data_IF_752594416813
#
_entry.id   IF_752594416813
#
_cell.length_a   1.000
_cell.length_b   1.000
_cell.length_c   1.000
_cell.angle_alpha   90.00
_cell.angle_beta   90.00
_cell.angle_gamma   90.00
#
_symmetry.space_group_name_H-M   'P 1'
#
loop_
_entity.id
_entity.type
_entity.pdbx_description
1 polymer ?
#
# COMPACT_ATOMS: atom_id res chain seq x y z
N UNK A 1 -11.66 10.61 7.52
CA UNK A 1 -12.90 11.18 8.00
C UNK A 1 -13.00 11.94 6.97
N UNK A 2 -14.11 11.52 6.35
CA UNK A 2 -15.05 12.74 5.49
C UNK A 2 -15.25 13.55 6.05
N UNK A 3 -14.42 14.75 5.28
CA UNK A 3 -14.93 16.37 5.53
C UNK A 3 -16.02 16.50 4.65
N UNK A 4 -17.06 17.08 5.65
CA UNK A 4 -18.29 17.52 5.38
C UNK A 4 -18.36 18.49 3.76
N UNK A 5 -17.36 19.11 3.16
CA UNK A 5 -17.19 19.99 2.37
C UNK A 5 -17.28 19.78 1.03
N UNK A 6 -17.61 18.37 0.46
CA UNK A 6 -17.93 17.51 -0.86
C UNK A 6 -16.46 17.60 -1.36
N UNK A 7 -15.16 17.93 -1.19
CA UNK A 7 -13.98 17.79 -1.97
C UNK A 7 -13.37 16.51 -1.71
N UNK A 8 -12.98 16.09 -2.77
CA UNK A 8 -11.92 14.56 -2.96
C UNK A 8 -10.60 15.11 -2.67
N UNK A 9 -10.09 14.49 -1.99
CA UNK A 9 -8.56 14.95 -1.84
C UNK A 9 -7.59 13.63 -1.85
N UNK A 10 -7.09 13.74 -2.41
CA UNK A 10 -5.31 12.80 -2.99
C UNK A 10 -4.56 12.69 -2.02
N UNK A 11 -3.85 11.81 -1.06
CA UNK A 11 -2.65 12.38 -0.86
C UNK A 11 -1.78 10.99 -0.99
N UNK A 12 -0.03 11.42 -1.02
CA UNK A 12 0.55 10.95 -1.26
C UNK A 12 1.58 10.90 -0.04
N UNK A 13 1.93 9.58 0.48
CA UNK A 13 2.97 9.99 2.06
C UNK A 13 4.35 9.17 1.46
N UNK A 14 5.51 9.13 2.04
CA UNK A 14 6.69 8.69 1.69
C UNK A 14 7.08 8.54 3.13
N UNK A 15 7.06 7.03 3.62
CA UNK A 15 7.70 6.67 4.62
C UNK A 15 9.12 5.55 4.75
N UNK A 16 9.86 6.41 4.92
CA UNK A 16 11.19 5.46 5.09
C UNK A 16 11.52 4.77 6.59
N UNK A 17 11.77 3.21 6.10
CA UNK A 17 11.92 1.84 6.68
C UNK A 17 13.22 1.20 7.38
N UNK A 18 13.52 1.44 8.47
CA UNK A 18 14.94 0.40 8.87
C UNK A 18 14.75 -0.81 8.24
N UNK A 19 15.78 -1.47 8.48
CA UNK A 19 15.85 -3.25 8.76
C UNK A 19 15.24 -3.76 9.48
N UNK A 20 14.60 -2.77 10.51
CA UNK A 20 13.78 -3.38 12.00
C UNK A 20 12.16 -3.44 11.74
N UNK A 21 12.10 -1.97 10.81
CA UNK A 21 10.51 -2.16 10.47
C UNK A 21 10.09 -2.72 8.91
N UNK A 22 11.14 -3.43 8.60
CA UNK A 22 10.77 -3.55 6.83
C UNK A 22 9.68 -4.98 7.48
N UNK A 23 10.36 -5.46 8.26
CA UNK A 23 9.28 -6.89 8.57
C UNK A 23 7.85 -7.11 9.19
N UNK A 24 7.65 -5.59 9.67
CA UNK A 24 6.28 -5.35 10.17
C UNK A 24 5.52 -4.94 9.30
N UNK A 25 6.16 -4.07 8.27
CA UNK A 25 5.61 -3.77 6.75
C UNK A 25 5.12 -4.79 5.80
N UNK A 26 5.96 -5.56 5.55
CA UNK A 26 5.64 -6.83 4.99
C UNK A 26 4.31 -7.28 5.58
N UNK A 27 4.16 -8.01 6.68
CA UNK A 27 3.40 -8.26 6.90
C UNK A 27 2.25 -8.27 6.99
N UNK A 28 2.17 -6.31 7.23
CA UNK A 28 0.79 -5.83 7.10
C UNK A 28 0.41 -5.57 5.80
N UNK A 29 1.38 -5.39 4.89
CA UNK A 29 0.87 -5.18 3.34
C UNK A 29 0.63 -6.83 2.52
N UNK A 30 0.88 -7.75 3.12
CA UNK A 30 0.92 -8.54 2.11
C UNK A 30 0.33 -9.57 3.29
N UNK A 31 -0.93 -9.59 4.16
CA UNK A 31 -1.41 -10.01 4.80
C UNK A 31 -0.96 -11.28 6.01
N UNK A 32 0.22 -10.69 6.34
CA UNK A 32 0.38 -12.25 6.74
C UNK A 32 0.63 -13.10 8.16
N UNK A 33 -0.56 -12.43 8.60
CA UNK A 33 -1.05 -12.51 9.90
C UNK A 33 -2.40 -12.78 10.47
N UNK A 34 -2.24 -13.65 10.83
CA UNK A 34 -4.33 -14.19 11.44
C UNK A 34 -4.82 -13.47 11.59
N UNK A 35 -4.78 -12.40 12.66
CA UNK A 35 -5.52 -11.33 12.98
C UNK A 35 -4.40 -9.83 13.32
N UNK A 36 -4.96 -8.85 13.20
CA UNK A 36 -4.56 -7.58 13.21
C UNK A 36 -5.62 -6.58 14.65
N UNK A 37 -4.59 -5.96 15.22
CA UNK A 37 -5.18 -5.05 16.05
C UNK A 37 -6.15 -4.07 15.71
N UNK A 38 -5.83 -3.59 14.48
CA UNK A 38 -6.91 -2.72 13.69
C UNK A 38 -8.11 -3.51 12.93
N UNK A 39 -9.07 -3.30 13.63
CA UNK A 39 -10.53 -4.01 13.43
C UNK A 39 -11.15 -3.89 12.33
N UNK A 40 -10.84 -2.87 11.52
CA UNK A 40 -11.56 -2.20 10.26
C UNK A 40 -10.74 -3.48 9.39
N UNK A 41 -9.85 -4.48 9.50
CA UNK A 41 -9.30 -5.24 8.56
C UNK A 41 -10.17 -6.10 8.78
N UNK A 42 -10.86 -6.77 7.30
CA UNK A 42 -11.60 -7.87 6.74
C UNK A 42 -11.02 -8.70 6.20
N UNK A 43 -10.72 -9.85 6.95
CA UNK A 43 -10.12 -10.79 6.35
C UNK A 43 -10.61 -11.35 5.32
N UNK A 44 -11.70 -11.20 5.20
CA UNK A 44 -12.54 -12.69 4.20
C UNK A 44 -12.51 -11.61 2.90
N UNK A 45 -12.34 -10.32 2.84
CA UNK A 45 -11.95 -9.61 2.00
C UNK A 45 -10.88 -9.62 1.16
N UNK A 46 -9.50 -10.19 1.85
CA UNK A 46 -8.14 -10.15 1.82
C UNK A 46 -7.98 -10.40 0.25
N UNK A 47 -8.88 -11.61 -0.32
CA UNK A 47 -8.50 -11.86 -1.76
C UNK A 47 -8.65 -10.79 -2.75
N UNK A 48 -9.71 -10.14 -2.04
CA UNK A 48 -9.50 -8.43 -2.90
C UNK A 48 -8.72 -7.89 -3.29
N UNK A 49 -7.68 -7.62 -2.84
CA UNK A 49 -6.64 -7.21 -2.83
C UNK A 49 -5.68 -7.55 -3.94
N UNK A 50 -5.55 -6.56 -4.63
CA UNK A 50 -4.89 -6.16 -5.44
C UNK A 50 -2.95 -5.87 -5.57
N UNK A 51 -2.62 -7.40 -5.98
CA UNK A 51 -1.06 -6.87 -6.54
C UNK A 51 -0.67 -6.20 -8.04
N UNK A 52 -0.50 -5.03 -8.12
CA UNK A 52 0.01 -4.56 -9.14
C UNK A 52 1.61 -5.20 -9.75
N UNK A 53 2.73 -5.68 -8.77
CA UNK A 53 3.85 -6.15 -8.43
C UNK A 53 3.73 -6.92 -7.21
N UNK A 54 3.48 -8.63 -7.47
CA UNK A 54 3.49 -9.37 -6.35
C UNK A 54 4.97 -9.50 -6.00
N UNK A 55 5.61 -9.35 -4.81
CA UNK A 55 7.03 -9.55 -4.47
C UNK A 55 6.99 -10.88 -5.00
N UNK A 56 8.20 -11.76 -5.21
CA UNK A 56 8.40 -12.96 -5.69
C UNK A 56 8.99 -13.48 -4.65
N UNK A 57 9.79 -13.04 -3.34
CA UNK A 57 10.18 -13.49 -1.83
C UNK A 57 9.70 -12.21 -0.85
N UNK A 58 10.50 -12.45 0.81
CA UNK A 58 10.46 -11.78 1.78
C UNK A 58 11.00 -10.34 0.69
N UNK A 59 10.99 -9.58 1.67
CA UNK A 59 11.30 -8.15 0.85
C UNK A 59 12.67 -7.75 1.44
N UNK A 60 13.16 -8.70 2.65
CA UNK A 60 14.86 -8.50 2.74
C UNK A 60 15.54 -9.25 1.83
N UNK A 61 14.60 -10.73 1.59
CA UNK A 61 15.09 -11.48 0.61
C UNK A 61 15.45 -10.71 -0.74
N UNK A 62 13.99 -10.03 -1.32
CA UNK A 62 14.67 -9.66 -2.77
C UNK A 62 15.46 -8.43 -2.72
N UNK A 63 15.55 -7.65 -1.25
CA UNK A 63 16.88 -6.20 -1.44
C UNK A 63 17.86 -7.18 -1.31
N UNK A 64 18.43 -8.29 -0.83
CA UNK A 64 19.48 -8.61 -0.79
C UNK A 64 19.92 -9.25 -2.01
N UNK A 65 19.07 -9.72 -2.72
CA UNK A 65 19.28 -10.14 -4.07
C UNK A 65 19.65 -8.91 -5.09
N UNK A 66 18.47 -7.59 -4.67
CA UNK A 66 19.16 -6.91 -5.64
C UNK A 66 20.61 -6.02 -5.31
N UNK A 67 20.63 -5.97 -4.20
CA UNK A 67 22.27 -5.64 -3.85
C UNK A 67 23.55 -6.47 -4.69
N UNK A 68 23.01 -8.02 -4.70
CA UNK A 68 23.76 -8.71 -4.96
C UNK A 68 23.75 -8.98 -7.16
N UNK A 69 22.92 -8.62 -7.48
CA UNK A 69 22.61 -8.22 -8.74
C UNK A 69 22.99 -6.67 -9.27
N UNK A 70 23.79 -5.79 -8.18
CA UNK A 70 24.13 -4.56 -8.34
C UNK A 70 23.00 -3.65 -8.95
N UNK A 71 21.96 -3.60 -8.61
CA UNK A 71 20.66 -2.99 -8.80
C UNK A 71 20.39 -1.82 -7.67
N UNK A 72 20.63 -2.16 -6.63
CA UNK A 72 20.96 -1.15 -5.94
C UNK A 72 22.69 -1.54 -5.06
N UNK A 73 22.83 -0.43 -4.25
CA UNK A 73 24.26 -0.63 -3.15
C UNK A 73 23.85 0.06 -2.07
N UNK A 74 24.28 -0.67 -1.17
CA UNK A 74 24.54 0.00 0.39
C UNK A 74 25.57 0.33 0.81
N UNK A 75 26.49 0.32 -0.32
CA UNK A 75 27.79 0.87 0.36
C UNK A 75 27.78 2.18 1.17
N UNK A 76 28.19 2.42 2.16
CA UNK A 76 28.48 3.32 2.65
C UNK A 76 27.32 3.89 3.45
N UNK A 77 26.10 3.40 3.75
CA UNK A 77 25.29 3.28 4.72
C UNK A 77 25.48 2.20 5.99
N UNK A 78 24.64 3.28 7.03
CA UNK A 78 24.92 2.67 8.39
C UNK A 78 24.06 1.38 8.71
N UNK A 79 23.72 0.43 9.49
CA UNK A 79 23.12 -0.52 9.73
C UNK A 79 21.65 -0.24 10.43
N UNK A 80 21.97 1.25 10.80
CA UNK A 80 20.78 1.54 11.65
C UNK A 80 19.83 2.54 10.75
N UNK A 81 20.42 3.09 9.34
CA UNK A 81 20.09 3.95 8.70
C UNK A 81 18.60 3.24 7.63
N UNK A 82 18.19 4.08 7.37
CA UNK A 82 16.85 3.87 6.19
C UNK A 82 17.63 3.01 4.86
N UNK A 83 16.71 1.88 4.71
CA UNK A 83 17.12 1.33 3.59
C UNK A 83 16.28 0.78 2.44
N UNK A 84 14.47 1.44 3.11
CA UNK A 84 13.58 0.97 2.16
C UNK A 84 12.80 1.92 2.53
N UNK A 85 12.12 2.47 1.35
CA UNK A 85 11.07 3.44 1.23
C UNK A 85 9.84 2.80 1.01
N UNK A 86 8.14 3.43 1.27
CA UNK A 86 6.97 2.91 1.03
C UNK A 86 6.33 4.18 0.42
N UNK A 87 6.01 4.04 -0.25
CA UNK A 87 4.82 5.23 -1.09
C UNK A 87 3.38 4.94 -0.85
N UNK A 88 2.48 5.42 -0.16
CA UNK A 88 1.25 5.07 0.64
C UNK A 88 0.44 6.17 -0.20
N UNK A 89 -0.61 5.99 -1.11
CA UNK A 89 -1.44 6.95 -1.97
C UNK A 89 -2.42 6.44 -1.67
N UNK A 90 -3.90 7.35 -1.28
CA UNK A 90 -5.08 7.06 -0.81
C UNK A 90 -5.87 8.28 -1.24
N UNK A 91 -7.51 7.83 -1.35
CA UNK A 91 -7.84 9.25 -1.45
C UNK A 91 -9.46 8.54 -0.43
N UNK A 92 -9.99 9.65 -0.08
CA UNK A 92 -11.23 9.78 0.20
C UNK A 92 -12.24 8.33 0.38
N UNK A 93 -13.19 7.95 1.21
CA UNK A 93 -13.37 6.52 0.96
C UNK A 93 -15.16 7.02 0.04
N UNK A 94 -15.47 8.39 0.24
CA UNK A 94 -16.31 8.75 -0.53
C UNK A 94 -16.24 8.65 -1.80
N UNK A 95 -14.73 8.86 -2.32
CA UNK A 95 -14.62 9.77 -3.96
C UNK A 95 -14.87 7.77 -4.82
N UNK A 96 -14.42 7.10 -4.04
CA UNK A 96 -14.58 5.70 -5.08
C UNK A 96 -16.31 5.28 -4.75
N UNK A 97 -16.78 5.38 -3.13
CA UNK A 97 -18.23 5.43 -3.74
C UNK A 97 -18.92 6.08 -4.29
N UNK A 98 -18.95 6.84 -4.70
CA UNK A 98 -19.69 7.60 -5.37
C UNK A 98 -19.20 7.69 -7.12
N UNK A 99 -17.89 6.70 -7.38
CA UNK A 99 -18.03 6.46 -8.93
C UNK A 99 -17.40 5.24 -9.08
N UNK A 100 -18.12 4.43 -8.34
CA UNK A 100 -18.45 2.71 -8.97
C UNK A 100 -17.24 2.01 -8.13
N UNK A 101 -17.52 2.14 -7.08
CA UNK A 101 -16.01 1.39 -5.90
C UNK A 101 -14.99 0.61 -6.35
N UNK A 102 -15.22 -0.52 -6.16
CA UNK A 102 -14.13 -1.25 -6.34
C UNK A 102 -13.41 -1.31 -7.81
N UNK A 103 -13.94 -1.67 -8.71
CA UNK A 103 -13.41 -1.37 -10.10
C UNK A 103 -12.89 -0.37 -10.13
N UNK A 104 -13.23 1.09 -9.56
CA UNK A 104 -13.00 2.39 -10.11
C UNK A 104 -11.77 2.36 -9.46
N UNK A 105 -11.79 1.78 -7.74
CA UNK A 105 -10.34 1.94 -7.46
C UNK A 105 -9.28 1.40 -8.08
N UNK A 106 -9.48 0.47 -9.00
CA UNK A 106 -8.29 -0.76 -9.65
C UNK A 106 -7.97 0.67 -10.53
N UNK A 107 -8.94 1.20 -11.46
CA UNK A 107 -8.38 1.68 -11.84
C UNK A 107 -7.47 2.76 -11.66
N UNK A 108 -7.70 3.66 -10.99
CA UNK A 108 -7.32 4.65 -10.20
C UNK A 108 -5.87 4.20 -9.68
N UNK A 109 -5.67 3.37 -8.70
CA UNK A 109 -4.41 2.77 -8.27
C UNK A 109 -3.59 2.44 -9.55
N UNK A 110 -3.99 1.57 -10.65
CA UNK A 110 -3.26 1.42 -11.68
C UNK A 110 -2.74 2.69 -12.37
N UNK A 111 -2.84 3.75 -12.41
CA UNK A 111 -2.36 4.68 -13.08
C UNK A 111 -1.67 5.53 -11.65
N UNK A 112 -1.88 5.45 -10.59
CA UNK A 112 -0.91 5.72 -9.14
C UNK A 112 0.05 4.98 -9.25
N UNK A 113 0.48 3.42 -9.66
CA UNK A 113 1.03 2.71 -9.74
C UNK A 113 2.08 2.99 -11.21
N UNK A 114 1.55 3.13 -12.10
CA UNK A 114 2.77 3.79 -12.89
C UNK A 114 3.65 5.30 -12.40
N UNK A 115 2.72 5.95 -11.98
CA UNK A 115 3.60 7.22 -11.14
C UNK A 115 4.54 6.64 -10.32
N UNK A 116 3.90 5.91 -9.62
CA UNK A 116 5.10 5.16 -8.46
C UNK A 116 6.63 4.58 -8.94
N UNK A 117 6.06 4.26 -10.57
CA UNK A 117 7.20 3.34 -11.26
C UNK A 117 8.24 4.84 -11.56
N UNK A 118 7.63 5.85 -12.00
CA UNK A 118 8.09 6.93 -11.93
C UNK A 118 9.09 8.03 -11.20
N UNK A 119 8.42 7.37 -10.29
CA UNK A 119 8.73 8.78 -8.98
C UNK A 119 10.27 7.63 -8.29
N UNK A 120 10.12 5.93 -8.74
CA UNK A 120 11.35 5.40 -7.96
C UNK A 120 12.69 5.61 -8.94
N UNK A 121 11.91 6.06 -10.40
CA UNK A 121 12.93 5.82 -11.29
C UNK A 121 13.03 4.12 -12.28
N UNK A 122 11.99 3.62 -11.79
CA UNK A 122 12.21 2.00 -12.66
C UNK A 122 11.23 0.77 -12.09
N UNK A 123 10.81 -0.09 -12.61
CA UNK A 123 10.48 -1.09 -11.83
C UNK A 123 10.94 -2.12 -10.94
N UNK A 124 12.20 -1.67 -11.37
CA UNK A 124 13.07 -2.73 -10.48
C UNK A 124 13.16 -2.65 -9.29
N UNK A 125 13.05 -1.32 -8.69
CA UNK A 125 13.29 -0.90 -7.53
C UNK A 125 11.88 -1.18 -6.69
N UNK A 126 11.53 -1.54 -7.25
CA UNK A 126 9.92 -1.77 -6.63
C UNK A 126 10.05 -3.30 -6.00
N UNK A 127 9.55 -3.48 -4.66
CA UNK A 127 9.64 -4.75 -3.80
C UNK A 127 8.28 -5.23 -4.41
N UNK A 128 6.94 -4.67 -3.05
CA UNK A 128 5.93 -5.15 -3.76
C UNK A 128 4.66 -3.54 -3.93
N UNK A 129 3.34 -3.89 -4.67
CA UNK A 129 2.77 -2.63 -4.77
C UNK A 129 1.39 -3.46 -4.78
N UNK A 130 0.89 -3.15 -3.54
CA UNK A 130 -0.52 -4.06 -3.67
C UNK A 130 -1.57 -3.02 -3.09
N UNK A 131 -2.75 -2.43 -3.59
CA UNK A 131 -4.01 -2.17 -3.42
C UNK A 131 -4.77 -2.83 -2.19
N UNK A 132 -5.09 -2.14 -1.27
CA UNK A 132 -5.77 -2.82 0.36
C UNK A 132 -7.18 -2.55 -0.52
N UNK A 133 -8.33 -3.31 -0.27
CA UNK A 133 -9.69 -3.30 -0.49
C UNK A 133 -10.03 -4.13 0.91
N UNK A 134 -9.65 -4.52 1.67
CA UNK A 134 -10.08 -5.45 2.70
C UNK A 134 -10.21 -4.65 3.94
N UNK A 135 -9.83 -2.67 4.13
CA UNK A 135 -10.05 -2.06 4.94
C UNK A 135 -11.49 -1.65 5.17
N UNK A 136 -12.38 -1.50 6.01
CA UNK A 136 -13.50 -0.68 6.16
C UNK A 136 -13.69 0.51 6.43
N UNK A 137 -14.15 1.35 6.15
CA UNK A 137 -14.41 2.83 7.02
C UNK A 137 -15.81 2.27 7.70
N UNK A 138 -15.58 2.52 9.19
CA UNK A 138 -16.60 1.77 10.09
C UNK A 138 -17.52 3.58 9.77
N UNK A 139 -17.02 4.69 10.03
CA UNK A 139 -17.86 5.92 10.20
C UNK A 139 -18.91 5.44 9.06
N UNK A 140 -18.31 5.95 8.14
CA UNK A 140 -19.04 5.76 6.70
C UNK A 140 -20.01 4.58 6.17
N UNK A 141 -19.83 3.40 6.62
CA UNK A 141 -20.92 2.32 6.79
C UNK A 141 -21.29 2.42 7.98
N UNK A 142 -21.68 3.24 8.88
CA UNK A 142 -22.53 3.36 9.78
C UNK A 142 -23.55 4.17 9.49
N UNK A 143 -22.76 5.74 8.69
CA UNK A 143 -23.52 6.48 8.59
C UNK A 143 -24.82 5.82 7.34
N UNK A 144 -24.06 5.06 6.43
CA UNK A 144 -24.95 4.87 4.72
C UNK A 144 -25.72 3.59 5.18
N UNK A 145 -25.53 2.81 6.38
CA UNK A 145 -26.23 1.02 6.38
C UNK A 145 -25.67 0.28 5.80
N UNK A 146 -24.60 0.56 5.02
CA UNK A 146 -23.77 -0.20 3.80
C UNK A 146 -22.78 -0.83 4.25
N UNK A 147 -21.75 -1.79 4.17
CA UNK A 147 -20.23 -1.37 3.92
C UNK A 147 -19.52 -0.62 3.30
N UNK A 148 -19.04 0.65 3.65
CA UNK A 148 -17.97 0.97 2.74
C UNK A 148 -16.25 0.64 2.88
N UNK A 149 -15.85 0.52 1.83
CA UNK A 149 -14.33 0.36 2.43
C UNK A 149 -13.36 1.52 2.19
N UNK A 150 -12.20 1.69 2.56
CA UNK A 150 -11.30 2.55 2.15
C UNK A 150 -9.70 1.81 1.29
N UNK A 151 -9.71 2.10 0.03
CA UNK A 151 -9.01 1.85 -0.37
C UNK A 151 -7.80 2.67 -0.88
N UNK A 152 -6.43 1.47 -0.17
CA UNK A 152 -5.13 2.62 -0.79
C UNK A 152 -4.55 1.77 -1.25
N UNK A 153 -3.13 2.55 -1.87
CA UNK A 153 -2.43 1.62 -2.49
C UNK A 153 -0.67 1.52 -1.67
N UNK A 154 -0.32 0.32 -1.40
CA UNK A 154 1.16 0.64 -0.70
C UNK A 154 2.01 -0.17 -2.04
N UNK A 155 3.10 0.81 -1.95
CA UNK A 155 4.52 0.77 -2.72
C UNK A 155 5.72 0.62 -1.52
N UNK A 156 6.63 -0.57 -1.72
CA UNK A 156 7.60 -0.72 -1.02
C UNK A 156 8.94 -0.87 -2.12
#
# INVERSE_FOLDING_TARGET
MARGDGIDRTNARNMRLTETKIGNTQQHNEREKDSYVNQDIVLERTPLNVHFKTPSAGYREMFARMEADGVISTRGIKEDAFRYGELVFDVNSAYFYNHGGYDFAKQFYTEAYKAAIKIVGGEQYILSAVMHADERNRAMSEALGEDVYHYHLHVV
#
